data_IF_663884118996
#
_entry.id   IF_663884118996
#
_cell.length_a   1.000
_cell.length_b   1.000
_cell.length_c   1.000
_cell.angle_alpha   90.00
_cell.angle_beta   90.00
_cell.angle_gamma   90.00
#
_symmetry.space_group_name_H-M   'P 1'
#
loop_
_entity.id
_entity.type
_entity.pdbx_description
1 polymer ?
#
# COMPACT_ATOMS: atom_id res chain seq x y z
N UNK A 1 7.58 -7.79 -10.11
CA UNK A 1 6.23 -6.80 -10.66
C UNK A 1 5.11 -7.70 -9.97
N UNK A 2 4.76 -8.85 -9.59
CA UNK A 2 3.82 -9.76 -9.28
C UNK A 2 3.36 -9.05 -8.17
N UNK A 3 4.38 -8.70 -7.17
CA UNK A 3 4.44 -8.72 -5.76
C UNK A 3 4.23 -6.91 -5.83
N UNK A 4 4.83 -6.24 -6.44
CA UNK A 4 4.22 -4.61 -6.39
C UNK A 4 2.89 -4.52 -7.07
N UNK A 5 2.12 -5.37 -7.86
CA UNK A 5 1.38 -5.26 -8.24
C UNK A 5 0.07 -5.96 -7.42
N UNK A 6 0.37 -6.58 -6.40
CA UNK A 6 -1.06 -7.44 -5.83
C UNK A 6 -1.34 -6.57 -4.96
N UNK A 7 -1.19 -5.45 -4.30
CA UNK A 7 -1.52 -4.17 -3.44
C UNK A 7 -2.39 -3.47 -4.54
N UNK A 8 -2.76 -3.44 -5.55
CA UNK A 8 -3.60 -2.84 -6.41
C UNK A 8 -4.47 -3.60 -6.69
N UNK A 9 -4.14 -5.28 -6.94
CA UNK A 9 -5.41 -6.40 -6.87
C UNK A 9 -5.75 -6.59 -6.01
N UNK A 10 -5.29 -6.21 -4.63
CA UNK A 10 -5.93 -6.76 -3.54
C UNK A 10 -6.91 -5.43 -2.94
N UNK A 11 -6.52 -4.30 -3.19
CA UNK A 11 -7.27 -3.08 -3.10
C UNK A 11 -8.55 -2.85 -3.93
N UNK A 12 -8.50 -3.28 -5.32
CA UNK A 12 -9.83 -3.45 -6.29
C UNK A 12 -10.29 -4.55 -5.77
N UNK A 13 -10.00 -5.77 -5.13
CA UNK A 13 -10.97 -7.14 -4.63
C UNK A 13 -11.30 -6.09 -3.71
N UNK A 14 -10.74 -5.82 -2.63
CA UNK A 14 -11.89 -5.01 -1.87
C UNK A 14 -12.45 -4.20 -1.82
N UNK A 15 -12.39 -3.28 -2.79
CA UNK A 15 -12.92 -1.97 -3.46
C UNK A 15 -14.56 -2.78 -3.93
N UNK A 16 -14.27 -3.83 -4.71
CA UNK A 16 -15.87 -4.85 -4.98
C UNK A 16 -16.65 -5.15 -4.06
N UNK A 17 -16.02 -5.27 -3.19
CA UNK A 17 -17.02 -5.82 -1.77
C UNK A 17 -17.67 -5.03 -1.01
N UNK A 18 -16.50 -3.91 -1.15
CA UNK A 18 -17.37 -2.55 -0.81
C UNK A 18 -17.71 -1.10 -1.49
N UNK A 19 -18.64 -1.06 -2.33
CA UNK A 19 -18.87 -0.25 -3.21
C UNK A 19 -19.10 1.49 -2.89
N UNK A 20 -18.99 1.19 -1.46
CA UNK A 20 -19.39 2.59 -0.97
C UNK A 20 -18.76 4.04 -0.75
N UNK A 21 -19.45 5.15 -1.17
CA UNK A 21 -18.49 5.92 -1.38
C UNK A 21 -18.22 6.94 -0.07
N UNK A 22 -17.63 6.78 0.48
CA UNK A 22 -16.89 7.77 2.28
C UNK A 22 -16.09 8.93 2.02
N UNK A 23 -16.83 9.66 3.11
CA UNK A 23 -16.06 11.08 3.12
C UNK A 23 -14.63 10.90 3.18
N UNK A 24 -13.44 11.53 2.74
CA UNK A 24 -12.37 11.36 3.29
C UNK A 24 -11.84 11.91 5.07
N UNK A 25 -12.67 12.63 5.71
CA UNK A 25 -12.55 12.65 7.34
C UNK A 25 -12.52 11.47 7.59
N UNK A 26 -12.97 10.36 7.28
CA UNK A 26 -12.63 9.26 7.74
C UNK A 26 -11.79 8.13 8.04
N UNK A 27 -11.00 8.89 7.15
CA UNK A 27 -9.74 8.06 6.83
C UNK A 27 -8.46 8.81 6.88
N UNK A 28 -8.69 10.24 7.30
CA UNK A 28 -7.94 11.74 7.01
C UNK A 28 -6.43 11.11 8.02
N UNK A 29 -6.51 10.40 9.33
CA UNK A 29 -5.52 10.13 10.03
C UNK A 29 -4.79 9.05 9.99
N UNK A 30 -5.72 7.92 9.21
CA UNK A 30 -4.47 6.30 8.80
C UNK A 30 -3.95 6.88 7.63
N UNK A 31 -4.84 7.36 6.51
CA UNK A 31 -3.94 7.92 5.09
C UNK A 31 -2.56 9.00 5.52
N UNK A 32 -2.83 9.74 6.23
CA UNK A 32 -1.22 10.66 6.86
C UNK A 32 -0.37 9.75 7.25
N UNK A 33 -0.98 9.23 8.12
CA UNK A 33 0.04 8.67 9.17
C UNK A 33 0.95 7.24 8.81
N UNK A 34 -0.34 6.50 7.78
CA UNK A 34 0.12 5.10 6.82
C UNK A 34 1.27 6.41 5.63
N UNK A 35 1.22 7.21 4.91
CA UNK A 35 1.73 7.82 4.46
C UNK A 35 2.97 8.15 4.70
N UNK A 36 3.25 9.05 6.21
CA UNK A 36 4.41 8.74 6.65
C UNK A 36 5.43 7.69 7.09
N UNK A 37 4.98 6.87 7.45
CA UNK A 37 4.80 5.42 7.69
C UNK A 37 5.72 4.60 6.46
N UNK A 38 5.20 5.07 5.17
CA UNK A 38 5.48 4.53 3.80
C UNK A 38 6.62 5.03 3.46
N UNK A 39 7.04 6.47 3.37
CA UNK A 39 8.37 7.03 3.06
C UNK A 39 9.34 6.79 4.04
N UNK A 40 9.14 6.64 5.33
CA UNK A 40 10.30 5.51 6.24
C UNK A 40 10.37 4.70 6.05
N UNK A 41 10.03 3.82 5.35
CA UNK A 41 9.79 1.96 4.93
C UNK A 41 10.59 2.45 3.53
N UNK A 42 10.22 3.13 2.50
CA UNK A 42 11.12 3.02 1.78
C UNK A 42 12.53 3.94 2.24
N UNK A 43 13.00 4.91 3.10
CA UNK A 43 13.97 5.67 3.42
C UNK A 43 14.70 4.22 3.61
N UNK A 44 14.35 3.01 4.72
CA UNK A 44 14.94 1.83 5.17
C UNK A 44 15.25 1.33 3.94
N UNK A 45 14.39 0.51 3.18
CA UNK A 45 14.79 -0.44 2.02
C UNK A 45 15.81 0.41 1.13
N UNK A 46 15.84 2.07 1.12
CA UNK A 46 17.01 2.26 0.23
C UNK A 46 18.16 2.35 0.73
N UNK A 47 18.58 2.90 2.31
CA UNK A 47 19.41 2.58 3.21
C UNK A 47 20.31 1.14 3.27
N UNK A 48 19.88 -0.05 3.60
CA UNK A 48 20.14 -1.18 3.79
C UNK A 48 19.98 -1.70 2.50
N UNK A 49 19.70 -1.29 1.37
CA UNK A 49 19.87 -1.93 0.13
C UNK A 49 18.82 -3.17 -0.83
N UNK A 50 17.57 -3.02 -0.31
CA UNK A 50 16.74 -3.67 -0.86
C UNK A 50 16.76 -3.94 -2.19
N UNK A 51 16.74 -3.46 -3.39
CA UNK A 51 16.80 -3.52 -4.71
C UNK A 51 18.13 -4.83 -5.01
N UNK A 52 19.23 -4.45 -4.07
CA UNK A 52 20.50 -4.65 -4.28
C UNK A 52 20.05 -6.20 -4.25
N UNK A 53 19.57 -6.36 -3.00
CA UNK A 53 19.13 -7.87 -2.64
C UNK A 53 18.62 -8.59 -3.33
N UNK A 54 17.46 -7.76 -3.71
CA UNK A 54 16.42 -8.31 -4.30
C UNK A 54 16.63 -8.25 -6.27
N UNK A 55 18.05 -7.82 -6.41
CA UNK A 55 18.34 -8.38 -7.62
C UNK A 55 19.67 -9.45 -7.70
N UNK A 56 19.87 -9.62 -6.57
CA UNK A 56 20.92 -10.92 -6.24
C UNK A 56 19.95 -12.16 -6.25
N UNK A 57 18.77 -12.16 -5.47
CA UNK A 57 17.96 -13.14 -5.61
C UNK A 57 17.40 -13.38 -7.24
N UNK A 58 17.16 -12.14 -7.49
CA UNK A 58 15.88 -12.90 -9.02
C UNK A 58 16.92 -12.52 -10.49
N UNK A 59 17.99 -13.02 -10.38
CA UNK A 59 19.26 -12.55 -11.22
C UNK A 59 18.69 -11.17 -12.52
N UNK A 60 17.53 -10.28 -11.87
CA UNK A 60 17.31 -9.49 -12.87
C UNK A 60 18.29 -8.22 -12.11
N UNK A 61 18.62 -7.22 -13.14
CA UNK A 61 19.15 -6.32 -13.00
C UNK A 61 18.13 -4.72 -12.40
N UNK A 62 18.99 -4.40 -11.68
CA UNK A 62 18.52 -2.99 -10.75
C UNK A 62 18.10 -2.01 -11.87
N UNK A 63 17.21 -1.60 -12.02
CA UNK A 63 16.28 -0.87 -12.96
C UNK A 63 17.58 0.59 -12.87
N UNK A 64 17.94 1.37 -13.99
CA UNK A 64 18.41 2.71 -13.53
C UNK A 64 17.62 3.66 -12.77
N UNK A 65 17.90 4.74 -12.00
CA UNK A 65 17.01 4.95 -11.08
C UNK A 65 15.62 6.03 -11.70
N UNK A 66 16.38 6.93 -13.28
CA UNK A 66 15.54 7.85 -13.84
C UNK A 66 15.37 6.63 -15.41
N UNK A 67 15.09 5.36 -15.22
CA UNK A 67 14.47 4.41 -16.24
C UNK A 67 13.28 4.92 -16.35
N UNK A 68 12.56 5.11 -17.19
CA UNK A 68 10.90 5.08 -17.73
C UNK A 68 10.43 4.19 -16.84
N UNK A 69 10.86 2.75 -16.38
CA UNK A 69 10.14 1.92 -15.43
C UNK A 69 9.29 2.29 -14.32
N UNK A 70 10.67 3.21 -13.68
CA UNK A 70 11.06 3.46 -12.55
C UNK A 70 10.06 4.65 -12.12
N UNK A 71 10.07 5.87 -13.07
CA UNK A 71 9.06 6.83 -13.31
C UNK A 71 7.57 6.63 -13.11
N UNK A 72 7.60 5.26 -13.93
CA UNK A 72 6.15 4.68 -14.31
C UNK A 72 5.49 4.29 -12.99
N UNK A 73 6.74 3.72 -12.57
CA UNK A 73 6.00 2.62 -11.61
C UNK A 73 5.29 3.71 -9.99
N UNK A 74 6.23 4.93 -9.95
CA UNK A 74 6.50 5.88 -9.25
C UNK A 74 4.97 6.96 -9.33
N UNK A 75 4.62 7.33 -10.63
CA UNK A 75 3.39 8.19 -11.03
C UNK A 75 2.52 6.99 -10.91
N UNK A 76 2.57 5.98 -11.25
CA UNK A 76 1.17 5.28 -11.08
C UNK A 76 0.96 4.37 -9.76
N UNK A 77 1.59 4.47 -8.73
CA UNK A 77 1.47 3.57 -7.86
C UNK A 77 1.28 5.16 -6.89
N UNK A 78 2.63 5.90 -6.35
CA UNK A 78 2.55 6.66 -5.21
C UNK A 78 2.03 8.09 -6.15
N UNK A 79 1.73 8.49 -7.18
CA UNK A 79 0.93 9.46 -7.48
C UNK A 79 -0.44 9.49 -7.31
N UNK A 80 -0.75 7.89 -7.91
CA UNK A 80 -2.11 7.71 -7.61
C UNK A 80 -2.24 7.72 -6.12
N UNK A 81 -2.11 7.16 -5.58
CA UNK A 81 -2.38 7.47 -3.56
C UNK A 81 -2.13 9.07 -3.53
N UNK A 82 -1.05 9.88 -3.64
CA UNK A 82 -1.32 10.99 -3.51
C UNK A 82 -2.82 12.04 -3.80
N UNK A 83 -3.29 11.31 -5.16
CA UNK A 83 -4.68 11.78 -5.63
C UNK A 83 -5.84 11.62 -4.58
N UNK A 84 -5.54 10.34 -3.83
CA UNK A 84 -6.48 10.10 -2.58
C UNK A 84 -7.28 11.93 -2.05
N UNK A 85 -6.54 11.75 -0.95
CA UNK A 85 -7.46 13.59 -0.65
C UNK A 85 -8.34 14.33 -1.53
N UNK A 86 -7.64 14.52 -2.75
CA UNK A 86 -8.15 15.19 -3.81
C UNK A 86 -10.06 14.40 -4.42
N UNK A 87 -9.47 13.38 -4.84
CA UNK A 87 -10.38 12.40 -4.91
C UNK A 87 -12.00 12.07 -4.16
N UNK A 88 -11.25 11.81 -3.27
CA UNK A 88 -12.16 11.66 -2.15
C UNK A 88 -13.04 13.04 -1.57
N UNK A 89 -12.19 13.75 -1.48
CA UNK A 89 -12.62 15.40 -1.16
C UNK A 89 -13.64 15.81 -2.62
N UNK A 90 -13.71 14.97 -3.33
CA UNK A 90 -14.81 15.41 -4.24
C UNK A 90 -15.50 14.63 -4.45
N UNK A 91 -15.73 13.49 -3.60
CA UNK A 91 -17.11 12.60 -3.34
C UNK A 91 -16.98 11.88 -4.68
N UNK A 92 -16.06 11.21 -5.42
CA UNK A 92 -15.18 10.34 -6.55
C UNK A 92 -15.27 9.16 -5.61
N UNK A 93 -16.01 8.20 -6.68
CA UNK A 93 -15.74 6.65 -5.90
C UNK A 93 -14.37 6.13 -6.28
N UNK A 94 -13.49 6.85 -7.36
CA UNK A 94 -12.50 6.03 -7.49
C UNK A 94 -11.22 6.55 -6.78
N UNK A 95 -11.59 7.84 -5.96
CA UNK A 95 -11.06 7.77 -4.53
C UNK A 95 -11.16 6.82 -3.61
N UNK A 96 -12.36 6.38 -3.50
CA UNK A 96 -11.99 5.39 -2.16
C UNK A 96 -11.36 4.32 -3.00
N UNK A 97 -11.12 3.75 -4.11
CA UNK A 97 -10.77 2.57 -4.50
C UNK A 97 -9.16 2.70 -4.60
N UNK A 98 -8.96 4.31 -4.75
CA UNK A 98 -7.35 4.65 -4.59
C UNK A 98 -7.12 3.96 -3.20
N UNK A 99 -8.03 4.35 -2.31
CA UNK A 99 -7.27 4.10 -0.31
C UNK A 99 -7.59 2.86 -0.37
N UNK A 100 -8.55 1.87 -0.64
CA UNK A 100 -8.38 0.76 -0.45
C UNK A 100 -7.10 -0.21 -1.49
N UNK A 101 -6.16 0.37 -2.62
CA UNK A 101 -5.11 0.08 -2.81
C UNK A 101 -4.13 0.02 -1.75
N UNK A 102 -4.22 1.93 -1.90
CA UNK A 102 -3.02 2.16 -1.00
C UNK A 102 -2.64 1.40 0.68
N UNK A 103 -3.95 1.47 1.18
CA UNK A 103 -4.10 0.69 2.34
C UNK A 103 -3.44 -0.89 2.17
N UNK A 104 -4.14 -1.44 1.28
CA UNK A 104 -3.67 -2.87 0.70
C UNK A 104 -2.23 -3.61 0.50
N UNK A 105 -1.96 -2.37 -0.05
CA UNK A 105 -0.41 -2.21 -0.61
C UNK A 105 0.35 -1.66 0.54
N UNK A 106 0.10 -1.14 1.53
CA UNK A 106 0.87 -0.85 2.79
C UNK A 106 0.54 -2.34 3.76
N UNK A 107 -0.73 -2.61 4.33
CA UNK A 107 -0.95 -3.45 4.93
C UNK A 107 -1.01 -5.36 4.58
N UNK A 108 -0.53 -5.38 3.30
CA UNK A 108 -0.92 -6.69 3.14
C UNK A 108 0.21 -6.97 2.03
N UNK A 109 0.65 -6.47 1.36
CA UNK A 109 1.79 -6.67 -0.01
C UNK A 109 2.82 -6.40 0.94
N UNK A 110 3.34 -5.85 1.77
CA UNK A 110 4.54 -5.06 2.33
C UNK A 110 5.26 -6.50 3.51
N UNK A 111 3.91 -7.43 3.75
CA UNK A 111 4.22 -8.39 4.66
C UNK A 111 5.18 -9.26 3.73
N UNK A 112 5.27 -9.29 2.50
CA UNK A 112 6.08 -9.83 2.05
C UNK A 112 7.45 -9.79 2.45
N UNK A 113 8.23 -8.95 3.08
CA UNK A 113 9.21 -8.61 4.25
C UNK A 113 9.68 -10.22 4.75
N UNK A 114 8.30 -10.68 5.39
CA UNK A 114 8.42 -11.26 6.65
C UNK A 114 8.15 -13.36 5.89
N UNK A 115 7.19 -12.53 5.11
CA UNK A 115 6.15 -14.15 4.68
C UNK A 115 7.22 -15.03 3.33
N UNK A 116 7.64 -13.52 2.28
CA UNK A 116 8.26 -14.24 1.49
C UNK A 116 9.49 -14.17 1.03
N UNK A 117 10.29 -12.82 1.26
CA UNK A 117 11.89 -12.75 1.07
C UNK A 117 12.61 -13.32 2.01
N UNK A 118 12.39 -14.16 3.15
CA UNK A 118 13.33 -14.82 4.19
C UNK A 118 13.35 -16.07 3.44
N UNK A 119 12.64 -16.61 2.34
CA UNK A 119 12.59 -18.16 2.52
C UNK A 119 13.42 -17.65 1.22
N UNK A 120 14.28 -16.81 0.63
CA UNK A 120 15.56 -16.89 -0.58
C UNK A 120 17.08 -16.13 0.57
N UNK A 121 16.84 -15.84 1.80
CA UNK A 121 17.75 -15.49 2.34
C UNK A 121 18.64 -16.73 2.95
N UNK A 122 19.94 -17.18 3.15
CA UNK A 122 20.97 -17.87 3.57
C UNK A 122 20.50 -18.52 4.81
N UNK A 123 19.63 -17.71 6.12
CA UNK A 123 18.90 -18.14 7.37
C UNK A 123 17.37 -17.64 7.38
N UNK A 124 16.28 -18.55 8.06
CA UNK A 124 15.07 -18.06 8.25
C UNK A 124 14.95 -17.05 9.07
N UNK A 125 16.10 -16.53 10.01
CA UNK A 125 15.96 -15.48 10.60
C UNK A 125 16.89 -14.20 10.33
N UNK A 126 17.53 -14.38 8.97
CA UNK A 126 18.09 -13.35 8.46
C UNK A 126 17.04 -11.63 8.17
N UNK A 127 17.76 -10.72 8.47
CA UNK A 127 16.84 -9.22 8.02
C UNK A 127 17.13 -9.26 6.90
N UNK A 128 15.83 -9.09 6.31
CA UNK A 128 15.96 -8.52 4.99
C UNK A 128 15.42 -6.81 5.05
N UNK A 129 15.92 -6.24 3.90
CA UNK A 129 15.55 -4.51 4.10
C UNK A 129 14.23 -4.67 3.81
N UNK A 130 13.15 -3.54 4.96
CA UNK A 130 12.46 -3.08 4.93
C UNK A 130 11.29 -3.77 6.07
N UNK A 131 11.67 -4.76 6.67
CA UNK A 131 11.05 -5.62 7.59
C UNK A 131 10.76 -4.59 9.08
N UNK A 132 11.72 -4.21 9.47
CA UNK A 132 11.54 -3.23 10.79
C UNK A 132 10.51 -2.12 10.77
N UNK A 133 10.48 -1.54 9.64
CA UNK A 133 9.49 -0.52 9.31
C UNK A 133 7.70 -0.79 9.06
N UNK A 134 7.95 -2.37 8.96
CA UNK A 134 6.87 -2.68 8.28
C UNK A 134 5.97 -3.39 9.54
N UNK A 135 6.60 -3.45 10.83
CA UNK A 135 6.37 -3.50 12.16
C UNK A 135 5.48 -2.76 12.04
N UNK A 136 4.96 -1.65 11.91
CA UNK A 136 4.58 -0.17 12.28
C UNK A 136 3.54 0.18 10.94
N UNK A 137 3.87 0.40 9.90
CA UNK A 137 3.13 0.22 8.53
C UNK A 137 2.23 -0.97 7.60
N UNK A 138 2.54 -2.18 8.83
CA UNK A 138 1.04 -3.18 8.40
C UNK A 138 0.24 -2.24 8.88
N UNK A 139 0.20 -2.72 10.66
CA UNK A 139 -1.00 -2.30 11.52
C UNK A 139 -1.70 -0.59 11.78
N UNK A 140 -0.96 -0.21 11.11
CA UNK A 140 -1.24 1.59 10.48
C UNK A 140 -2.18 1.68 9.72
N UNK A 141 -1.97 0.82 8.27
CA UNK A 141 -2.45 0.59 6.94
C UNK A 141 -3.89 -0.45 7.46
N UNK A 142 -3.87 -1.40 8.17
CA UNK A 142 -4.82 -2.44 8.72
C UNK A 142 -6.15 -0.97 9.13
N UNK A 143 -5.42 -0.41 10.27
CA UNK A 143 -6.61 0.41 11.03
C UNK A 143 -7.48 1.25 10.15
N UNK A 144 -6.33 1.94 9.08
CA UNK A 144 -6.95 2.47 7.63
C UNK A 144 -8.21 1.80 6.74
N UNK A 145 -8.11 0.47 6.31
CA UNK A 145 -8.92 -0.76 6.02
C UNK A 145 -9.96 -0.58 6.81
N UNK A 146 -9.51 -0.58 8.45
CA UNK A 146 -10.98 -1.23 9.58
C UNK A 146 -11.75 0.18 9.13
N UNK A 147 -11.42 1.42 9.68
CA UNK A 147 -12.09 2.72 9.47
C UNK A 147 -12.83 2.75 7.88
N UNK A 148 -12.17 2.32 6.82
CA UNK A 148 -12.91 2.19 5.65
C UNK A 148 -14.35 1.57 5.48
N UNK A 149 -13.91 0.64 5.46
CA UNK A 149 -15.02 -0.39 5.58
C UNK A 149 -15.85 -0.32 6.62
N UNK A 150 -15.66 0.23 7.87
CA UNK A 150 -16.61 0.68 8.89
C UNK A 150 -17.79 1.59 8.10
N UNK A 151 -16.94 2.97 7.84
CA UNK A 151 -17.63 3.86 7.23
C UNK A 151 -18.60 4.08 5.92
N UNK A 152 -17.98 2.41 5.35
CA UNK A 152 -18.63 1.91 3.64
C UNK A 152 -19.87 1.39 4.59
N UNK A 153 -20.10 0.70 5.50
CA UNK A 153 -21.31 -0.33 5.55
C UNK A 153 -22.33 1.01 6.61
N UNK A 154 -21.81 1.96 7.25
CA UNK A 154 -22.87 2.89 7.72
C UNK A 154 -23.75 3.46 6.38
N UNK A 155 -22.75 4.06 5.99
CA UNK A 155 -23.30 4.68 4.47
C UNK A 155 -23.99 3.49 3.70
N UNK A 156 -23.76 2.44 3.85
CA UNK A 156 -24.94 1.45 2.52
C UNK A 156 -26.20 0.98 3.62
N UNK A 157 -26.04 0.75 4.92
CA UNK A 157 -26.87 0.93 5.61
C UNK A 157 -28.38 2.35 5.41
N UNK A 158 -27.69 3.55 5.45
CA UNK A 158 -28.44 4.83 5.40
C UNK A 158 -28.93 4.38 4.04
N UNK A 159 -28.37 3.84 3.33
CA UNK A 159 -28.82 4.23 1.49
C UNK A 159 -29.92 2.97 1.44
N UNK A 160 -30.05 1.92 2.27
CA UNK A 160 -31.42 1.33 2.45
C UNK A 160 -32.63 1.63 3.09
N UNK A 161 -32.56 2.80 3.98
CA UNK A 161 -33.81 2.82 4.73
C UNK A 161 -34.24 4.45 3.99
N UNK A 162 -33.73 4.76 2.65
CA UNK A 162 -34.37 5.80 2.20
C UNK A 162 -34.98 5.28 0.97
#
# INVERSE_FOLDING_TARGET
>A
MLIFTSGFLGGFLLWLLFPATVAFSAIKIPYFLTLVLFILHRIEEYLSGFFDRLSAITGVQKPEVASWEVVLLLLLSVGAWLLIPWAMGRGYRFGTYLAWTFFAAMGITELAHFVVFPWFAPSPLAYFPGMASVVLLAPVAWWGMRRLAAAQRQRSEDSAFQ
#
